data_IF_369389820741
#
_entry.id   IF_369389820741
#
_cell.length_a   1.000
_cell.length_b   1.000
_cell.length_c   1.000
_cell.angle_alpha   90.00
_cell.angle_beta   90.00
_cell.angle_gamma   90.00
#
_symmetry.space_group_name_H-M   'P 1'
#
loop_
_entity.id
_entity.type
_entity.pdbx_description
1 polymer ?
#
# COMPACT_ATOMS: atom_id res chain seq x y z
N UNK A 1 -12.93 0.53 -28.30
CA UNK A 1 -12.28 0.32 -27.08
C UNK A 1 -11.94 0.58 -25.65
N UNK A 2 -11.49 -1.24 -25.95
CA UNK A 2 -10.84 -1.36 -25.15
C UNK A 2 -8.96 -1.00 -25.44
N UNK A 3 -8.70 -0.64 -27.03
CA UNK A 3 -7.53 -0.10 -26.97
C UNK A 3 -6.95 1.13 -26.80
N UNK A 4 -8.06 2.28 -26.87
CA UNK A 4 -8.03 3.70 -25.71
C UNK A 4 -7.70 3.51 -24.64
N UNK A 5 -7.87 2.44 -23.88
CA UNK A 5 -7.77 2.36 -22.16
C UNK A 5 -6.16 1.68 -21.89
N UNK A 6 -6.07 0.76 -23.22
CA UNK A 6 -4.55 0.56 -23.48
C UNK A 6 -3.79 1.88 -23.52
N UNK A 7 -4.40 2.40 -24.58
CA UNK A 7 -2.93 3.32 -24.99
C UNK A 7 -2.84 4.41 -23.49
N UNK A 8 -4.28 4.81 -22.98
CA UNK A 8 -4.32 5.71 -22.14
C UNK A 8 -3.51 5.27 -20.64
N UNK A 9 -3.35 3.78 -20.63
CA UNK A 9 -2.41 3.55 -19.43
C UNK A 9 -1.09 3.30 -19.86
N UNK A 10 -0.17 2.85 -21.09
CA UNK A 10 0.84 2.87 -21.46
C UNK A 10 1.28 4.83 -21.00
N UNK A 11 0.76 5.49 -21.68
CA UNK A 11 1.32 7.17 -21.75
C UNK A 11 0.96 7.19 -19.68
N UNK A 12 -0.15 6.73 -19.08
CA UNK A 12 0.49 7.01 -17.64
C UNK A 12 1.13 6.65 -16.84
N UNK A 13 1.37 5.33 -17.39
CA UNK A 13 2.85 4.36 -16.54
C UNK A 13 4.10 5.18 -17.47
N UNK A 14 4.20 5.56 -18.51
CA UNK A 14 5.51 6.59 -19.11
C UNK A 14 5.52 7.61 -18.17
N UNK A 15 5.12 8.27 -17.81
CA UNK A 15 4.89 9.60 -16.87
C UNK A 15 4.95 9.21 -15.77
N UNK A 16 4.88 8.04 -15.11
CA UNK A 16 5.05 7.74 -13.64
C UNK A 16 6.98 7.10 -13.62
N UNK A 17 7.14 6.30 -14.65
CA UNK A 17 8.46 6.07 -14.94
C UNK A 17 9.64 7.07 -14.60
N UNK A 18 9.34 7.85 -15.44
CA UNK A 18 10.26 9.44 -14.92
C UNK A 18 10.96 9.60 -13.34
N UNK A 19 9.34 9.50 -12.83
CA UNK A 19 9.53 9.54 -11.36
C UNK A 19 10.28 9.02 -10.92
N UNK A 20 10.72 7.64 -11.08
CA UNK A 20 11.28 6.45 -10.19
C UNK A 20 11.13 6.27 -8.81
N UNK A 21 9.65 6.38 -8.61
CA UNK A 21 9.48 5.89 -7.08
C UNK A 21 8.26 4.90 -7.54
N UNK A 22 8.48 3.65 -7.35
CA UNK A 22 7.34 2.43 -6.89
C UNK A 22 6.23 2.99 -6.21
N UNK A 23 6.14 3.69 -5.50
CA UNK A 23 5.42 3.94 -4.26
C UNK A 23 4.07 4.51 -4.96
N UNK A 24 4.36 5.51 -6.19
CA UNK A 24 3.58 6.52 -6.93
C UNK A 24 2.27 5.97 -7.06
N UNK A 25 2.94 4.41 -7.98
CA UNK A 25 1.76 3.38 -9.09
C UNK A 25 0.49 3.11 -7.90
N UNK A 26 1.18 2.75 -6.97
CA UNK A 26 0.47 2.34 -5.78
C UNK A 26 -0.68 3.61 -5.46
N UNK A 27 -0.01 4.54 -4.73
CA UNK A 27 -0.78 5.89 -4.69
C UNK A 27 -1.70 5.62 -5.36
N UNK A 28 -1.77 6.06 -6.45
CA UNK A 28 -2.21 6.45 -7.77
C UNK A 28 -3.87 5.10 -7.86
N UNK A 29 -3.29 3.89 -7.47
CA UNK A 29 -4.43 2.86 -7.65
C UNK A 29 -4.88 2.85 -6.66
N UNK A 30 -4.76 3.59 -5.45
CA UNK A 30 -5.48 3.76 -4.53
C UNK A 30 -6.17 4.79 -4.22
N UNK A 31 -5.58 5.89 -4.55
CA UNK A 31 -6.58 7.16 -5.22
C UNK A 31 -7.65 6.97 -6.01
N UNK A 32 -7.39 6.44 -7.21
CA UNK A 32 -8.28 6.11 -7.96
C UNK A 32 -9.56 4.97 -7.42
N UNK A 33 -9.14 4.29 -6.16
CA UNK A 33 -10.17 3.14 -5.61
C UNK A 33 -10.93 4.05 -4.80
N UNK A 34 -9.92 5.56 -3.89
CA UNK A 34 -11.09 5.83 -2.70
C UNK A 34 -12.22 6.96 -4.03
N UNK A 35 -11.50 7.30 -5.18
CA UNK A 35 -12.47 8.52 -5.74
C UNK A 35 -14.10 6.81 -6.29
N UNK A 36 -13.73 5.73 -6.71
CA UNK A 36 -14.54 4.90 -6.26
C UNK A 36 -15.44 4.32 -5.19
N UNK A 37 -14.76 4.15 -4.23
CA UNK A 37 -15.42 4.05 -3.39
C UNK A 37 -16.37 4.80 -2.30
N UNK A 38 -16.40 6.41 -2.48
CA UNK A 38 -16.95 7.39 -2.46
C UNK A 38 -18.55 7.20 -2.95
N UNK A 39 -18.40 7.03 -4.07
CA UNK A 39 -20.05 6.68 -4.72
C UNK A 39 -20.66 4.84 -4.20
N UNK A 40 -20.82 4.91 -2.91
CA UNK A 40 -21.78 3.65 -2.66
C UNK A 40 -21.03 2.48 -1.26
N UNK A 41 -22.16 1.54 -1.44
CA UNK A 41 -21.47 0.51 -0.67
C UNK A 41 -20.10 -0.03 -0.60
N UNK A 42 -19.42 0.66 -1.54
CA UNK A 42 -17.55 0.27 -1.69
C UNK A 42 -16.76 1.09 -0.84
N UNK A 43 -17.17 1.80 0.50
CA UNK A 43 -16.43 2.33 1.47
C UNK A 43 -16.56 1.07 2.77
N UNK A 44 -17.16 0.16 2.69
CA UNK A 44 -16.90 -0.96 4.03
C UNK A 44 -15.78 -1.89 3.97
N UNK A 45 -14.62 -1.60 2.50
CA UNK A 45 -13.57 -2.24 1.92
C UNK A 45 -12.20 -1.73 2.67
N UNK A 46 -12.50 -0.55 3.10
CA UNK A 46 -11.39 0.66 2.99
C UNK A 46 -11.22 1.13 4.41
N UNK A 47 -9.74 1.53 5.23
CA UNK A 47 -9.70 2.03 6.56
C UNK A 47 -8.60 3.00 5.85
N UNK A 48 -9.27 4.48 5.80
CA UNK A 48 -8.13 5.46 5.78
C UNK A 48 -7.07 5.38 5.83
N UNK A 49 -5.86 6.02 5.36
CA UNK A 49 -4.38 5.82 5.41
C UNK A 49 -4.08 6.64 7.01
N UNK A 50 -4.41 7.32 7.14
CA UNK A 50 -3.88 7.88 8.32
C UNK A 50 -4.48 7.22 9.61
N UNK A 51 -5.71 6.74 9.72
CA UNK A 51 -5.67 5.33 10.67
C UNK A 51 -5.17 4.24 10.87
N UNK A 52 -4.69 3.60 9.76
CA UNK A 52 -3.56 2.40 9.52
C UNK A 52 -2.16 2.94 10.01
N UNK A 53 -1.70 4.19 9.76
CA UNK A 53 -0.62 4.51 10.08
C UNK A 53 -0.37 4.79 11.81
N UNK A 54 -1.58 4.88 12.45
CA UNK A 54 -1.64 5.70 13.61
C UNK A 54 -1.78 4.08 14.38
N UNK A 55 -2.58 3.00 13.83
CA UNK A 55 -2.62 1.94 14.14
C UNK A 55 -1.56 1.16 14.75
N UNK A 56 -0.80 1.02 12.97
CA UNK A 56 0.52 0.53 13.28
C UNK A 56 1.61 0.58 14.01
N UNK A 57 1.76 1.99 14.35
CA UNK A 57 2.48 2.98 15.10
C UNK A 57 2.42 2.68 16.44
N UNK A 58 1.12 2.65 16.99
CA UNK A 58 0.51 2.20 18.32
C UNK A 58 1.02 0.65 18.32
N UNK A 59 0.23 0.23 17.89
CA UNK A 59 0.83 -1.80 17.89
C UNK A 59 2.80 -1.82 17.51
N UNK A 60 3.50 -1.34 17.20
CA UNK A 60 4.80 -1.53 17.36
C UNK A 60 5.25 -2.63 16.77
N UNK A 61 5.00 -3.69 15.60
CA UNK A 61 5.27 -4.45 15.22
C UNK A 61 6.71 -4.97 15.17
N UNK A 62 7.16 -6.37 15.44
CA UNK A 62 8.39 -6.27 15.35
C UNK A 62 8.92 -7.72 14.41
N UNK A 63 10.07 -7.46 13.80
CA UNK A 63 10.39 -9.00 12.81
C UNK A 63 9.62 -9.58 12.74
N UNK A 64 9.90 -10.28 14.14
CA UNK A 64 9.76 -11.87 14.41
C UNK A 64 8.22 -12.31 14.92
N UNK A 65 7.26 -10.99 14.74
CA UNK A 65 5.96 -11.29 14.86
C UNK A 65 5.33 -11.76 13.35
N UNK A 66 4.19 -12.58 13.68
CA UNK A 66 3.41 -12.99 12.90
C UNK A 66 2.20 -12.22 12.83
N UNK A 67 2.20 -10.90 11.80
CA UNK A 67 0.74 -10.02 11.06
C UNK A 67 -0.15 -10.85 10.48
N UNK A 68 -1.47 -10.71 11.05
CA UNK A 68 -2.64 -11.58 9.94
C UNK A 68 -3.85 -10.33 10.47
N UNK A 69 -4.30 -10.46 9.42
CA UNK A 69 -5.54 -9.44 9.05
C UNK A 69 -6.70 -9.95 7.91
N UNK A 70 -7.61 -10.49 8.87
CA UNK A 70 -8.40 -11.64 8.41
C UNK A 70 -9.80 -10.48 6.93
N UNK A 71 -9.90 -9.41 7.36
CA UNK A 71 -10.25 -8.56 7.01
C UNK A 71 -9.63 -7.96 5.96
N UNK A 72 -8.23 -8.15 4.86
CA UNK A 72 -7.54 -6.98 4.83
C UNK A 72 -8.26 -5.97 3.80
N UNK A 73 -8.86 -6.30 2.90
CA UNK A 73 -9.61 -5.35 2.09
C UNK A 73 -8.08 -5.02 0.81
N UNK A 74 -7.99 -4.09 0.77
CA UNK A 74 -6.43 -3.85 -0.05
C UNK A 74 -5.43 -3.88 0.73
N UNK A 75 -5.16 -4.53 1.83
CA UNK A 75 -3.75 -4.98 2.79
C UNK A 75 -3.70 -4.14 2.94
N UNK A 76 -4.20 -2.98 3.33
CA UNK A 76 -3.44 -1.44 3.91
C UNK A 76 -2.95 -1.32 5.04
N UNK A 77 -3.40 -2.30 6.47
CA UNK A 77 -2.47 -2.72 7.38
C UNK A 77 -1.28 -3.55 7.25
N UNK A 78 -1.40 -4.76 6.53
CA UNK A 78 0.03 -5.18 6.27
C UNK A 78 1.06 -4.75 5.26
N UNK A 79 0.27 -3.87 4.39
CA UNK A 79 2.15 -2.83 3.67
C UNK A 79 2.39 -1.87 4.73
N UNK A 80 1.47 -1.18 5.52
CA UNK A 80 2.13 -0.19 6.11
C UNK A 80 2.81 -0.84 7.58
N UNK A 81 1.99 -2.37 7.69
CA UNK A 81 3.07 -3.05 8.97
C UNK A 81 4.47 -3.16 8.13
N UNK A 82 4.55 -3.52 7.05
CA UNK A 82 5.89 -4.08 5.89
C UNK A 82 6.59 -2.49 6.22
N UNK A 83 6.09 -1.71 6.26
CA UNK A 83 7.14 -0.27 5.54
C UNK A 83 7.41 0.17 7.02
N UNK A 84 6.63 0.06 8.00
CA UNK A 84 7.42 0.78 9.42
C UNK A 84 8.65 -0.09 9.85
N UNK A 85 8.18 -1.76 9.63
CA UNK A 85 9.47 -2.77 10.16
C UNK A 85 10.20 -2.22 8.60
N UNK A 86 10.63 -2.02 7.73
CA UNK A 86 11.63 -1.84 7.12
C UNK A 86 12.62 -0.22 7.15
N UNK A 87 11.03 0.83 7.62
CA UNK A 87 12.31 1.81 7.80
C UNK A 87 12.96 1.70 9.43
N UNK A 88 12.10 1.18 10.05
CA UNK A 88 12.37 1.19 11.77
C UNK A 88 13.98 0.86 12.05
N UNK A 89 13.70 -0.47 11.37
CA UNK A 89 15.24 -1.82 11.34
C UNK A 89 16.18 -1.63 10.06
N UNK A 90 16.04 -0.54 9.26
CA UNK A 90 16.69 -0.57 7.82
C UNK A 90 18.60 -0.75 8.23
N UNK A 91 18.72 -0.21 9.50
CA UNK A 91 20.31 -0.31 9.76
C UNK A 91 20.40 -2.03 10.49
N UNK A 92 19.72 -2.72 11.10
CA UNK A 92 20.36 -3.92 11.64
C UNK A 92 20.32 -5.33 10.77
N UNK A 93 21.08 -6.08 10.55
CA UNK A 93 21.47 -7.18 9.60
C UNK A 93 20.60 -8.07 9.60
N UNK A 94 19.25 -7.54 9.07
CA UNK A 94 17.80 -8.43 8.87
C UNK A 94 18.03 -9.63 7.87
N UNK A 95 19.86 -9.53 7.22
CA UNK A 95 19.88 -10.94 6.02
C UNK A 95 19.43 -11.86 7.01
N UNK A 96 20.11 -11.79 8.33
CA UNK A 96 20.03 -13.60 8.81
C UNK A 96 18.44 -14.08 9.72
N UNK A 97 17.31 -13.03 9.32
CA UNK A 97 16.15 -13.57 10.25
C UNK A 97 14.95 -13.14 9.01
N UNK A 98 15.61 -13.31 8.24
CA UNK A 98 14.43 -13.70 7.07
C UNK A 98 15.15 -14.51 6.36
N UNK A 99 14.74 -16.24 6.54
CA UNK A 99 14.72 -17.46 5.77
C UNK A 99 13.62 -17.45 4.92
#
# INVERSE_FOLDING_TARGET
>A
MLSKIVDAMDEIYSMMEELHQTDIRGDVYEYLLSKIAQSGVNGQFRTPRHIIRMMVEMMDPKPMDFICDPACGTSGFLVTSGDYLREKYKKSNIKGLWK
#
